data_IF_074800437386
#
_entry.id   IF_074800437386
#
_cell.length_a   1.000
_cell.length_b   1.000
_cell.length_c   1.000
_cell.angle_alpha   90.00
_cell.angle_beta   90.00
_cell.angle_gamma   90.00
#
_symmetry.space_group_name_H-M   'P 1'
#
loop_
_entity.id
_entity.type
_entity.pdbx_description
1 polymer ?
#
# COMPACT_ATOMS: atom_id res chain seq x y z
N UNK A 1 -2.92 6.70 18.04
CA UNK A 1 -3.56 6.26 16.69
C UNK A 1 -2.74 7.06 15.76
N UNK A 2 -2.30 6.12 14.78
CA UNK A 2 -1.25 6.41 13.51
C UNK A 2 -2.29 6.85 12.53
N UNK A 3 -1.58 7.86 11.66
CA UNK A 3 -2.36 8.04 10.41
C UNK A 3 -2.73 6.84 9.94
N UNK A 4 -2.15 6.05 9.68
CA UNK A 4 -2.58 4.41 8.59
C UNK A 4 -3.69 3.81 9.37
N UNK A 5 -4.08 3.98 10.81
CA UNK A 5 -4.84 3.35 11.45
C UNK A 5 -6.32 4.54 10.99
N UNK A 6 -6.38 5.98 11.59
CA UNK A 6 -6.99 6.91 10.74
C UNK A 6 -7.48 6.21 9.44
N UNK A 7 -6.53 6.25 8.72
CA UNK A 7 -6.64 5.85 7.10
C UNK A 7 -7.88 4.14 7.42
N UNK A 8 -7.46 3.47 7.56
CA UNK A 8 -8.05 2.27 7.76
C UNK A 8 -9.53 2.28 8.44
N UNK A 9 -9.82 2.90 9.29
CA UNK A 9 -10.63 3.23 9.93
C UNK A 9 -11.93 4.25 8.94
N UNK A 10 -11.53 4.94 7.97
CA UNK A 10 -11.76 5.19 7.43
C UNK A 10 -12.58 4.65 5.93
N UNK A 11 -11.69 3.87 5.77
CA UNK A 11 -11.81 2.94 4.40
C UNK A 11 -13.07 1.95 4.75
N UNK A 12 -13.46 1.37 6.06
CA UNK A 12 -13.94 0.49 6.90
C UNK A 12 -15.71 1.38 6.74
N UNK A 13 -15.73 2.79 7.12
CA UNK A 13 -16.71 3.55 7.14
C UNK A 13 -17.31 3.96 5.77
N UNK A 14 -16.66 3.52 4.66
CA UNK A 14 -16.60 3.57 3.18
C UNK A 14 -16.95 2.35 2.67
N UNK A 15 -17.09 1.36 3.03
CA UNK A 15 -17.15 0.38 2.51
C UNK A 15 -18.52 -0.25 3.49
N UNK A 16 -18.23 -0.57 4.92
CA UNK A 16 -19.36 -0.86 5.19
C UNK A 16 -20.65 -0.40 4.97
N UNK A 17 -20.40 1.40 4.97
CA UNK A 17 -21.57 2.51 4.93
C UNK A 17 -22.02 2.11 3.57
N UNK A 18 -21.35 1.79 2.17
CA UNK A 18 -21.94 1.37 0.86
C UNK A 18 -23.00 0.43 0.89
N UNK A 19 -21.99 -0.90 1.83
CA UNK A 19 -22.62 -2.13 1.46
C UNK A 19 -24.18 -2.15 2.41
N UNK A 20 -24.04 -1.72 3.79
CA UNK A 20 -25.48 -1.69 4.57
C UNK A 20 -26.07 -0.40 4.23
N UNK A 21 -25.60 0.27 2.98
CA UNK A 21 -26.13 1.45 2.18
C UNK A 21 -26.67 2.51 3.58
N UNK A 22 -26.02 2.57 4.63
CA UNK A 22 -25.95 3.46 5.51
C UNK A 22 -25.26 4.40 5.95
N UNK A 23 -24.37 5.04 4.66
CA UNK A 23 -24.25 6.25 4.12
C UNK A 23 -24.62 7.07 2.71
N UNK A 24 -24.46 8.03 2.68
CA UNK A 24 -24.71 8.65 1.31
C UNK A 24 -23.57 8.92 0.01
N UNK A 25 -23.45 8.85 -0.90
CA UNK A 25 -22.70 8.83 -2.23
C UNK A 25 -21.65 10.29 -1.92
N UNK A 26 -22.58 11.27 -1.58
CA UNK A 26 -21.69 12.93 -0.86
C UNK A 26 -20.75 12.17 0.50
N UNK A 27 -21.32 11.66 1.54
CA UNK A 27 -20.53 11.33 2.42
C UNK A 27 -19.18 10.35 2.19
N UNK A 28 -19.52 9.27 1.31
CA UNK A 28 -18.94 8.53 1.10
C UNK A 28 -17.64 9.27 0.39
N UNK A 29 -17.75 10.15 -0.47
CA UNK A 29 -16.77 10.83 -1.26
C UNK A 29 -15.89 11.83 0.00
N UNK A 30 -16.87 12.38 0.77
CA UNK A 30 -15.85 13.17 1.62
C UNK A 30 -15.05 12.40 2.92
N UNK A 31 -15.21 10.92 3.23
CA UNK A 31 -14.31 10.12 3.53
C UNK A 31 -13.22 9.58 2.77
N UNK A 32 -13.35 9.59 1.73
CA UNK A 32 -12.31 9.43 0.37
C UNK A 32 -11.43 10.22 0.18
N UNK A 33 -11.89 11.74 0.31
CA UNK A 33 -11.03 12.75 0.63
C UNK A 33 -9.85 12.84 1.99
N UNK A 34 -10.75 12.51 2.76
CA UNK A 34 -9.99 12.14 4.10
C UNK A 34 -8.95 11.28 4.14
N UNK A 35 -9.44 9.83 3.40
CA UNK A 35 -8.50 8.87 3.44
C UNK A 35 -7.49 8.94 2.74
N UNK A 36 -7.24 9.73 1.20
CA UNK A 36 -6.62 10.83 0.20
C UNK A 36 -5.59 11.57 1.08
N UNK A 37 -5.93 12.44 2.26
CA UNK A 37 -5.44 13.13 2.92
C UNK A 37 -4.08 12.24 3.70
N UNK A 38 -4.85 11.44 4.50
CA UNK A 38 -4.01 10.72 4.87
C UNK A 38 -3.00 9.86 4.58
N UNK A 39 -3.26 9.78 3.49
CA UNK A 39 -2.09 8.50 2.64
C UNK A 39 -1.28 9.47 1.77
N UNK A 40 -1.66 10.61 1.77
CA UNK A 40 -0.66 11.85 0.84
C UNK A 40 -0.74 11.69 -0.37
N UNK A 41 -1.94 10.91 -1.27
CA UNK A 41 -2.43 10.83 -2.09
C UNK A 41 -2.71 12.23 -3.10
N UNK A 42 -1.74 12.33 -3.11
CA UNK A 42 -1.64 13.89 -4.06
C UNK A 42 -3.09 13.73 -5.22
N UNK A 43 -2.93 13.06 -6.07
CA UNK A 43 -3.73 12.57 -7.65
C UNK A 43 -5.31 12.07 -7.03
N UNK A 44 -5.45 11.39 -5.98
CA UNK A 44 -6.64 11.58 -5.68
C UNK A 44 -7.41 12.44 -4.71
N UNK A 45 -6.35 13.29 -4.31
CA UNK A 45 -7.22 14.56 -3.84
C UNK A 45 -7.33 15.51 -4.53
N UNK A 46 -6.70 16.09 -5.72
CA UNK A 46 -7.33 16.93 -6.73
C UNK A 46 -8.47 16.30 -7.08
N UNK A 47 -8.70 14.41 -7.58
CA UNK A 47 -9.80 14.13 -8.21
C UNK A 47 -10.54 14.79 -7.36
N UNK A 48 -11.09 14.12 -6.06
CA UNK A 48 -12.12 14.38 -5.04
C UNK A 48 -12.43 15.48 -4.52
N UNK A 49 -11.40 16.53 -4.42
CA UNK A 49 -11.84 18.03 -4.56
C UNK A 49 -12.56 18.48 -5.77
N UNK A 50 -12.96 18.13 -7.36
CA UNK A 50 -13.21 18.12 -8.16
C UNK A 50 -14.90 17.52 -8.23
N UNK A 51 -14.84 16.06 -7.16
CA UNK A 51 -16.07 15.85 -7.25
C UNK A 51 -17.13 16.26 -6.31
N UNK A 52 -16.13 17.20 -5.35
CA UNK A 52 -16.61 17.84 -4.02
C UNK A 52 -16.90 19.68 -4.29
N UNK A 53 -16.00 20.15 -5.01
CA UNK A 53 -16.12 21.57 -5.64
C UNK A 53 -16.43 21.73 -6.70
N UNK A 54 -16.73 21.30 -7.92
CA UNK A 54 -17.09 21.05 -8.93
C UNK A 54 -15.75 21.06 -9.89
N UNK A 55 -15.92 20.79 -11.48
CA UNK A 55 -14.42 20.59 -12.43
C UNK A 55 -14.15 22.24 -12.73
N UNK A 56 -13.25 22.54 -12.87
CA UNK A 56 -12.83 23.66 -13.49
C UNK A 56 -12.96 23.88 -14.76
N UNK A 57 -13.59 24.86 -15.01
CA UNK A 57 -13.64 25.56 -16.28
C UNK A 57 -12.52 26.45 -17.10
N UNK A 58 -12.24 26.41 -18.04
CA UNK A 58 -11.64 27.40 -19.27
C UNK A 58 -12.10 28.86 -19.06
N UNK A 59 -10.86 29.93 -19.21
CA UNK A 59 -11.36 31.14 -19.29
C UNK A 59 -12.23 31.45 -20.25
N UNK A 60 -13.07 30.90 -20.88
CA UNK A 60 -14.29 30.87 -21.81
C UNK A 60 -15.55 30.76 -21.05
N UNK A 61 -15.63 30.28 -19.62
CA UNK A 61 -16.21 29.99 -18.98
C UNK A 61 -17.17 28.77 -19.64
N UNK A 62 -17.00 28.24 -20.62
CA UNK A 62 -18.12 26.99 -21.77
C UNK A 62 -17.12 25.82 -21.26
N UNK A 63 -15.86 25.29 -21.80
CA UNK A 63 -15.43 24.12 -21.21
C UNK A 63 -14.53 24.04 -20.36
N UNK A 64 -14.98 22.32 -20.03
CA UNK A 64 -13.70 21.92 -18.78
C UNK A 64 -12.78 22.09 -19.46
N UNK A 65 -11.55 22.18 -17.98
CA UNK A 65 -9.82 22.13 -18.77
C UNK A 65 -9.47 20.77 -18.95
N UNK A 66 -8.69 20.87 -19.62
CA UNK A 66 -8.18 19.62 -20.40
C UNK A 66 -7.80 18.45 -19.50
N UNK A 67 -7.37 19.18 -18.40
CA UNK A 67 -6.70 17.77 -17.44
C UNK A 67 -8.14 17.06 -16.35
N UNK A 68 -8.43 18.48 -16.03
CA UNK A 68 -9.91 18.46 -15.50
C UNK A 68 -10.92 17.07 -15.85
N UNK A 69 -11.21 17.30 -16.90
CA UNK A 69 -11.50 16.31 -17.98
C UNK A 69 -11.18 14.92 -17.72
N UNK A 70 -9.77 14.97 -18.44
CA UNK A 70 -9.19 13.54 -18.68
C UNK A 70 -9.60 12.91 -16.72
N UNK A 71 -9.38 13.81 -15.52
CA UNK A 71 -9.62 13.62 -14.45
C UNK A 71 -10.79 12.58 -14.32
N UNK A 72 -12.10 13.33 -14.48
CA UNK A 72 -13.35 13.06 -14.60
C UNK A 72 -13.51 11.57 -15.77
N UNK A 73 -12.63 11.50 -16.73
CA UNK A 73 -13.11 10.74 -17.63
C UNK A 73 -12.87 9.38 -17.25
N UNK A 74 -11.40 9.53 -16.74
CA UNK A 74 -10.53 8.08 -15.90
C UNK A 74 -11.52 7.54 -14.87
N UNK A 75 -11.87 8.90 -13.83
CA UNK A 75 -13.19 8.52 -13.12
C UNK A 75 -13.94 8.00 -13.19
N UNK A 76 -14.90 7.51 -14.07
CA UNK A 76 -16.02 6.99 -14.47
C UNK A 76 -17.16 7.92 -14.95
N UNK A 77 -16.53 9.19 -15.09
CA UNK A 77 -17.45 10.03 -15.67
C UNK A 77 -17.92 10.09 -17.33
N UNK A 78 -16.64 9.26 -17.53
CA UNK A 78 -16.76 9.38 -19.08
C UNK A 78 -17.77 8.36 -20.09
N UNK A 79 -18.45 9.07 -20.99
CA UNK A 79 -19.50 8.06 -21.56
C UNK A 79 -19.46 8.63 -23.09
N UNK A 80 -19.62 7.73 -24.15
CA UNK A 80 -19.96 8.15 -25.34
C UNK A 80 -21.16 8.29 -25.62
N UNK A 81 -21.62 9.62 -26.67
CA UNK A 81 -22.47 10.13 -26.84
C UNK A 81 -22.27 10.58 -28.12
N UNK A 82 -23.44 9.67 -29.22
CA UNK A 82 -23.61 10.52 -30.55
C UNK A 82 -21.92 9.81 -31.28
N UNK A 83 -21.17 8.84 -30.35
CA UNK A 83 -19.57 8.61 -31.32
C UNK A 83 -18.85 9.48 -30.35
N UNK A 84 -19.03 10.34 -29.77
CA UNK A 84 -18.12 11.71 -28.77
C UNK A 84 -18.01 11.09 -27.55
N UNK A 85 -16.83 11.17 -27.14
CA UNK A 85 -16.23 11.00 -25.89
C UNK A 85 -16.78 12.07 -25.03
N UNK A 86 -17.95 11.98 -23.72
CA UNK A 86 -18.34 13.02 -23.28
C UNK A 86 -18.16 12.84 -21.78
N UNK A 87 -18.35 13.89 -20.43
CA UNK A 87 -18.47 13.73 -19.41
C UNK A 87 -19.88 13.96 -18.62
N UNK A 88 -20.56 13.43 -17.35
CA UNK A 88 -21.29 14.37 -16.87
C UNK A 88 -20.76 15.06 -15.56
N UNK A 89 -20.74 16.18 -15.14
CA UNK A 89 -20.08 17.04 -13.94
C UNK A 89 -21.34 17.54 -13.26
N UNK A 90 -22.06 16.63 -12.65
CA UNK A 90 -23.38 16.86 -11.76
C UNK A 90 -22.87 16.12 -10.53
N UNK A 91 -22.47 16.48 -9.01
CA UNK A 91 -22.02 16.57 -8.28
C UNK A 91 -22.67 15.60 -7.41
N UNK A 92 -21.99 14.34 -6.30
CA UNK A 92 -23.02 13.17 -6.09
C UNK A 92 -23.89 13.77 -4.96
N UNK A 93 -23.91 15.21 -4.43
CA UNK A 93 -25.44 15.90 -3.83
C UNK A 93 -25.96 16.36 -4.21
N UNK A 94 -26.06 16.87 -5.97
CA UNK A 94 -26.73 17.68 -6.37
C UNK A 94 -27.93 16.38 -6.94
N UNK A 95 -26.98 15.14 -7.40
CA UNK A 95 -27.64 14.16 -7.64
C UNK A 95 -28.63 13.48 -6.79
N UNK A 96 -28.36 13.43 -5.27
CA UNK A 96 -29.11 13.05 -4.41
C UNK A 96 -30.35 14.18 -4.06
N UNK A 97 -29.94 15.15 -4.12
CA UNK A 97 -31.20 16.08 -3.77
C UNK A 97 -32.12 16.16 -5.63
N UNK A 98 -31.06 16.03 -6.59
CA UNK A 98 -32.22 15.94 -7.76
C UNK A 98 -33.22 14.85 -7.43
N UNK A 99 -32.87 13.40 -7.39
CA UNK A 99 -33.51 12.19 -7.34
C UNK A 99 -34.47 12.82 -6.30
N UNK A 100 -34.30 12.84 -4.94
CA UNK A 100 -35.33 13.60 -3.81
C UNK A 100 -36.55 14.36 -4.70
N UNK A 101 -35.83 15.05 -5.29
CA UNK A 101 -36.81 16.43 -5.55
C UNK A 101 -37.77 16.06 -6.76
N UNK A 102 -37.39 14.75 -7.69
CA UNK A 102 -38.10 14.06 -8.46
C UNK A 102 -38.63 13.14 -8.14
N UNK A 103 -38.43 12.23 -6.96
CA UNK A 103 -39.70 11.75 -6.45
C UNK A 103 -40.81 12.24 -6.35
N UNK A 104 -40.45 13.26 -5.33
CA UNK A 104 -41.24 14.33 -4.91
C UNK A 104 -42.43 14.71 -5.62
N UNK A 105 -42.17 15.27 -6.75
CA UNK A 105 -42.86 15.46 -8.35
C UNK A 105 -43.50 14.79 -8.89
N UNK A 106 -43.21 13.34 -8.74
CA UNK A 106 -44.19 12.25 -9.44
C UNK A 106 -45.10 12.01 -8.01
N UNK A 107 -44.99 12.00 -7.27
CA UNK A 107 -46.30 11.94 -6.14
C UNK A 107 -47.33 13.20 -6.21
N UNK A 108 -46.77 14.03 -7.00
CA UNK A 108 -47.54 15.24 -7.10
C UNK A 108 -48.27 15.38 -8.35
N UNK A 109 -47.69 14.36 -9.95
CA UNK A 109 -48.32 14.66 -10.57
C UNK A 109 -49.50 13.38 -10.63
N UNK A 110 -50.69 13.88 -10.49
CA UNK A 110 -51.81 13.23 -10.46
C UNK A 110 -52.47 13.43 -11.35
N UNK A 111 -53.82 12.47 -11.89
CA UNK A 111 -54.77 13.07 -12.06
C UNK A 111 -56.07 13.21 -10.84
N UNK A 112 -55.41 12.05 -9.81
CA UNK A 112 -56.49 12.07 -8.55
C UNK A 112 -57.01 13.79 -8.23
N UNK A 113 -58.15 13.55 -7.65
CA UNK A 113 -58.71 14.57 -7.24
C UNK A 113 -59.71 16.04 -8.11
N UNK A 114 -59.38 15.42 -9.30
CA UNK A 114 -59.93 16.74 -10.30
C UNK A 114 -61.13 16.33 -10.95
N UNK A 115 -61.90 17.06 -10.68
CA UNK A 115 -63.77 17.03 -11.28
C UNK A 115 -63.40 17.63 -11.92
N UNK A 116 -63.60 16.85 -13.71
CA UNK A 116 -64.14 17.94 -14.78
C UNK A 116 -65.65 17.23 -15.21
N UNK A 117 -65.92 18.48 -15.69
CA UNK A 117 -67.70 18.21 -16.30
C UNK A 117 -67.89 19.43 -17.30
N UNK A 118 -68.95 19.18 -17.89
CA UNK A 118 -69.13 19.97 -19.48
C UNK A 118 -68.97 19.39 -20.89
N UNK A 119 -69.18 19.76 -21.86
CA UNK A 119 -68.97 19.59 -22.98
C UNK A 119 -67.94 18.87 -23.99
N UNK A 120 -66.91 19.85 -23.12
CA UNK A 120 -65.60 19.46 -23.50
C UNK A 120 -64.70 18.91 -22.50
N UNK A 121 -65.41 18.08 -21.37
CA UNK A 121 -64.98 17.32 -20.40
C UNK A 121 -63.99 16.61 -21.18
N UNK A 122 -64.24 15.17 -21.99
CA UNK A 122 -63.89 14.35 -22.48
C UNK A 122 -62.31 14.51 -22.85
N UNK A 123 -61.95 16.09 -23.51
CA UNK A 123 -61.24 16.34 -23.96
C UNK A 123 -60.06 16.84 -23.31
N UNK A 124 -60.71 17.61 -22.16
CA UNK A 124 -60.17 18.10 -21.36
C UNK A 124 -59.38 16.78 -20.78
N UNK A 125 -59.93 16.13 -19.99
CA UNK A 125 -59.36 14.99 -19.72
C UNK A 125 -58.06 14.05 -20.15
N UNK A 126 -58.67 14.03 -21.37
CA UNK A 126 -57.64 13.00 -22.38
C UNK A 126 -56.70 14.26 -22.63
N UNK A 127 -56.20 15.53 -22.97
CA UNK A 127 -55.47 16.23 -22.54
C UNK A 127 -54.32 16.09 -21.55
N UNK A 128 -54.73 16.37 -20.38
CA UNK A 128 -54.79 16.36 -18.95
C UNK A 128 -54.20 14.45 -18.51
N UNK A 129 -54.73 13.88 -18.82
CA UNK A 129 -53.90 12.67 -18.95
C UNK A 129 -52.63 11.92 -19.33
N UNK A 130 -53.07 12.96 -21.01
CA UNK A 130 -51.89 12.69 -21.74
C UNK A 130 -50.68 13.67 -21.31
N UNK A 131 -50.61 14.65 -20.53
CA UNK A 131 -50.15 15.58 -20.12
C UNK A 131 -49.14 15.11 -18.78
N UNK A 132 -49.84 14.25 -18.26
CA UNK A 132 -49.48 13.78 -16.69
C UNK A 132 -48.44 12.64 -17.29
N UNK A 133 -48.70 11.81 -18.29
CA UNK A 133 -48.34 10.81 -18.64
C UNK A 133 -46.84 11.22 -19.02
N UNK A 134 -46.99 11.87 -20.55
CA UNK A 134 -45.58 12.50 -20.51
C UNK A 134 -44.45 13.33 -19.48
N UNK A 135 -45.50 13.95 -18.83
CA UNK A 135 -44.41 14.90 -18.10
C UNK A 135 -43.67 13.36 -16.86
N UNK A 136 -44.84 12.45 -16.33
CA UNK A 136 -44.18 11.93 -15.54
C UNK A 136 -43.19 10.31 -16.24
N UNK A 137 -43.59 10.27 -17.38
CA UNK A 137 -42.58 9.50 -18.03
C UNK A 137 -41.22 10.12 -18.13
N UNK A 138 -41.42 11.55 -18.27
CA UNK A 138 -40.02 11.77 -18.30
C UNK A 138 -39.17 12.29 -16.85
N UNK A 139 -39.92 12.57 -15.92
CA UNK A 139 -39.29 12.74 -14.40
C UNK A 139 -38.64 11.20 -14.54
N UNK A 140 -39.42 10.06 -14.33
CA UNK A 140 -38.82 8.65 -14.31
C UNK A 140 -37.40 8.09 -15.07
N UNK A 141 -37.50 8.44 -16.47
CA UNK A 141 -36.33 8.67 -17.41
C UNK A 141 -35.15 9.48 -16.21
N UNK A 142 -35.23 10.59 -16.35
CA UNK A 142 -34.05 11.46 -15.54
C UNK A 142 -33.47 10.68 -13.94
N UNK A 143 -34.81 10.05 -13.73
CA UNK A 143 -34.11 9.40 -11.84
C UNK A 143 -33.57 8.37 -12.40
N UNK A 144 -33.92 7.33 -13.05
CA UNK A 144 -33.04 6.15 -13.60
C UNK A 144 -31.77 6.96 -13.95
N UNK A 145 -31.62 7.87 -15.17
CA UNK A 145 -30.14 8.86 -15.21
C UNK A 145 -29.70 8.78 -14.11
N UNK A 146 -30.13 9.69 -13.31
CA UNK A 146 -29.47 10.42 -11.60
C UNK A 146 -28.50 9.29 -11.36
N UNK A 147 -29.83 7.98 -10.99
CA UNK A 147 -29.40 7.56 -9.92
C UNK A 147 -28.37 6.09 -11.11
N UNK A 148 -28.21 6.55 -11.80
CA UNK A 148 -27.29 5.33 -12.70
C UNK A 148 -25.93 5.86 -12.71
N UNK A 149 -25.74 7.53 -12.52
CA UNK A 149 -24.48 8.48 -12.41
C UNK A 149 -24.53 8.06 -11.01
N UNK A 150 -25.44 8.10 -10.14
CA UNK A 150 -24.78 8.40 -8.70
C UNK A 150 -24.11 7.09 -8.07
N UNK A 151 -24.75 5.50 -8.82
CA UNK A 151 -24.68 4.77 -8.57
C UNK A 151 -22.61 4.02 -9.36
N UNK A 152 -22.64 4.96 -10.36
CA UNK A 152 -21.26 4.40 -11.24
C UNK A 152 -20.42 5.32 -9.93
N UNK A 153 -20.07 6.98 -9.66
CA UNK A 153 -19.39 7.32 -9.12
C UNK A 153 -19.12 6.79 -7.63
N UNK A 154 -20.69 5.82 -6.90
CA UNK A 154 -20.63 5.30 -5.61
C UNK A 154 -20.06 3.84 -5.52
N UNK A 155 -19.51 3.57 -6.72
CA UNK A 155 -18.65 2.26 -7.25
C UNK A 155 -17.21 2.86 -7.34
N UNK A 156 -17.00 4.05 -7.43
CA UNK A 156 -15.63 4.52 -7.85
C UNK A 156 -15.14 4.87 -6.13
N UNK A 157 -16.25 5.79 -5.89
CA UNK A 157 -15.60 5.66 -4.59
C UNK A 157 -15.09 4.49 -3.20
N UNK A 158 -16.36 3.43 -3.54
CA UNK A 158 -15.91 2.10 -3.07
C UNK A 158 -14.72 1.45 -3.26
N UNK A 159 -14.28 1.38 -4.64
CA UNK A 159 -13.21 0.77 -5.05
C UNK A 159 -12.10 1.38 -4.99
N UNK A 160 -12.15 2.81 -4.80
CA UNK A 160 -10.95 3.36 -4.50
C UNK A 160 -10.55 3.12 -2.75
N UNK A 161 -11.47 3.01 -1.63
CA UNK A 161 -11.80 2.87 -0.64
C UNK A 161 -10.85 1.33 -0.15
N UNK A 162 -11.30 0.54 -1.13
CA UNK A 162 -10.80 -0.49 -1.11
C UNK A 162 -9.63 -1.07 -1.87
N UNK A 163 -9.34 -0.22 -2.74
CA UNK A 163 -7.89 -0.81 -3.15
C UNK A 163 -6.98 0.46 -1.99
N UNK A 164 -7.51 1.26 -0.96
CA UNK A 164 -6.90 2.14 -0.09
C UNK A 164 -6.34 1.09 1.06
N UNK A 165 -7.74 0.14 1.69
CA UNK A 165 -7.61 -0.23 2.51
C UNK A 165 -6.70 -1.46 2.40
N UNK A 166 -6.50 -2.73 1.11
CA UNK A 166 -5.57 -3.48 0.83
C UNK A 166 -4.32 -2.89 0.94
N UNK A 167 -4.02 -1.69 0.41
CA UNK A 167 -2.39 -1.14 0.61
C UNK A 167 -2.12 -1.03 1.97
N UNK A 168 -2.69 -0.48 3.05
CA UNK A 168 -2.35 -0.44 4.38
C UNK A 168 -2.50 -1.01 4.78
N UNK A 169 -3.59 -1.83 4.91
CA UNK A 169 -3.60 -4.06 5.41
C UNK A 169 -2.32 -4.33 5.24
N UNK A 170 -2.00 -4.86 3.94
CA UNK A 170 -0.87 -5.53 3.42
C UNK A 170 0.82 -4.75 3.89
N UNK A 171 0.88 -3.66 4.38
CA UNK A 171 1.86 -2.55 4.72
C UNK A 171 1.89 -3.21 6.30
N UNK A 172 0.46 -3.32 6.75
CA UNK A 172 0.57 -3.65 8.42
C UNK A 172 0.97 -4.95 8.67
N UNK A 173 0.64 -5.99 7.96
CA UNK A 173 0.88 -7.52 7.98
C UNK A 173 2.69 -7.42 7.77
N UNK A 174 3.15 -7.01 6.41
CA UNK A 174 4.35 -7.18 6.48
C UNK A 174 5.54 -6.21 7.31
N UNK A 175 4.93 -5.08 7.69
CA UNK A 175 5.90 -4.37 9.35
C UNK A 175 5.77 -5.89 10.55
N UNK A 176 4.76 -5.74 10.84
CA UNK A 176 4.12 -7.33 11.48
C UNK A 176 5.19 -8.49 11.29
N UNK A 177 5.08 -8.68 10.65
CA UNK A 177 6.05 -9.99 10.18
C UNK A 177 7.62 -9.75 10.19
N UNK A 178 8.13 -8.48 9.92
CA UNK A 178 9.78 -8.08 10.18
C UNK A 178 9.66 -7.92 11.04
N UNK A 179 8.74 -7.37 12.22
CA UNK A 179 9.15 -6.49 14.08
C UNK A 179 8.69 -8.12 14.41
N UNK A 180 8.18 -9.00 14.08
CA UNK A 180 8.50 -10.41 15.25
C UNK A 180 9.29 -11.37 14.36
N UNK A 181 9.37 -11.08 13.35
CA UNK A 181 10.68 -12.02 12.90
C UNK A 181 11.89 -11.26 13.64
N UNK A 182 12.55 -9.91 13.67
CA UNK A 182 13.40 -9.05 14.19
C UNK A 182 13.49 -9.47 15.75
N UNK A 183 12.41 -9.40 16.45
CA UNK A 183 11.83 -10.13 17.72
C UNK A 183 12.65 -11.10 18.10
N UNK A 184 12.23 -11.66 17.48
CA UNK A 184 12.53 -13.41 17.27
C UNK A 184 14.33 -13.21 17.66
N UNK A 185 15.07 -12.99 16.49
CA UNK A 185 16.44 -12.97 16.24
C UNK A 185 16.94 -11.87 17.33
N UNK A 186 16.75 -11.15 17.68
CA UNK A 186 17.65 -10.26 18.99
C UNK A 186 17.63 -10.94 20.03
N UNK A 187 16.39 -11.64 20.48
CA UNK A 187 16.19 -12.69 21.68
C UNK A 187 16.74 -13.47 21.62
N UNK A 188 17.37 -14.07 20.56
CA UNK A 188 18.01 -15.32 20.54
C UNK A 188 19.65 -14.87 20.95
N UNK A 189 20.11 -14.03 20.18
CA UNK A 189 21.34 -13.26 20.08
C UNK A 189 21.71 -12.76 21.08
N UNK A 190 20.57 -12.18 22.00
CA UNK A 190 20.90 -11.73 23.57
C UNK A 190 21.72 -12.68 24.19
N UNK A 191 21.62 -13.96 23.92
CA UNK A 191 22.17 -15.20 24.76
C UNK A 191 23.43 -15.58 24.38
N UNK A 192 23.85 -14.77 23.23
CA UNK A 192 25.31 -15.15 22.76
C UNK A 192 26.12 -13.96 22.61
N UNK A 193 25.64 -12.27 22.78
CA UNK A 193 26.77 -11.12 23.45
C UNK A 193 25.74 -10.04 23.39
N UNK A 194 25.64 -9.35 24.31
CA UNK A 194 25.28 -7.63 24.64
C UNK A 194 26.04 -7.29 23.52
N UNK A 195 26.67 -7.13 23.22
CA UNK A 195 27.64 -6.24 21.94
C UNK A 195 27.11 -6.41 20.90
N UNK A 196 26.61 -7.70 20.39
CA UNK A 196 25.74 -7.62 18.76
C UNK A 196 24.24 -6.83 18.88
N UNK A 197 23.43 -7.18 19.80
CA UNK A 197 22.47 -6.19 20.41
C UNK A 197 22.29 -4.97 20.37
N UNK A 198 23.61 -4.23 20.57
CA UNK A 198 23.77 -3.08 20.91
C UNK A 198 24.44 -2.40 19.17
N UNK A 199 24.64 -3.10 18.64
CA UNK A 199 24.89 -2.88 17.39
C UNK A 199 23.88 -3.21 16.29
N UNK A 200 22.71 -3.82 16.81
CA UNK A 200 21.72 -3.94 15.24
C UNK A 200 20.53 -2.73 16.11
N UNK A 201 21.08 -2.50 17.29
CA UNK A 201 19.82 -1.32 17.73
C UNK A 201 20.62 0.32 17.19
N UNK A 202 22.02 0.40 17.02
CA UNK A 202 22.22 1.41 16.48
C UNK A 202 22.66 1.14 14.69
N UNK A 203 22.12 0.46 13.99
CA UNK A 203 21.99 0.09 12.51
C UNK A 203 20.63 0.77 12.49
N UNK A 204 19.48 0.88 13.10
CA UNK A 204 18.43 1.46 13.12
C UNK A 204 18.40 2.40 12.79
N UNK A 205 19.01 2.84 13.84
CA UNK A 205 19.14 4.77 14.67
C UNK A 205 19.74 5.39 13.35
N UNK A 206 20.07 4.95 12.48
CA UNK A 206 21.25 5.38 11.31
C UNK A 206 20.34 5.69 10.47
N UNK A 207 19.50 4.81 9.82
CA UNK A 207 18.26 4.74 9.01
C UNK A 207 17.29 5.92 8.90
N UNK A 208 16.53 6.19 9.73
CA UNK A 208 15.49 7.04 10.17
C UNK A 208 15.89 8.49 9.81
N UNK A 209 17.32 8.50 9.60
CA UNK A 209 17.86 9.96 9.68
C UNK A 209 17.83 9.85 7.66
N UNK A 210 17.77 11.09 7.15
CA UNK A 210 18.05 11.56 5.94
C UNK A 210 19.34 12.06 5.57
N UNK A 211 20.03 11.14 6.24
CA UNK A 211 21.53 11.37 5.90
C UNK A 211 22.14 10.67 4.94
N UNK A 212 22.78 10.22 3.60
CA UNK A 212 23.52 9.14 2.97
C UNK A 212 24.48 8.96 3.99
N UNK A 213 25.61 9.88 4.93
CA UNK A 213 26.19 9.17 5.50
C UNK A 213 26.27 8.30 6.63
N UNK A 214 24.97 8.28 7.23
CA UNK A 214 24.57 7.21 8.12
C UNK A 214 24.29 6.17 7.49
N UNK A 215 23.73 6.29 6.21
CA UNK A 215 23.46 4.85 5.19
C UNK A 215 24.30 4.07 5.47
N UNK A 216 25.71 4.63 4.76
CA UNK A 216 26.89 4.40 4.49
C UNK A 216 27.20 3.00 5.62
N UNK A 217 27.18 3.86 6.97
CA UNK A 217 27.73 3.84 8.33
C UNK A 217 26.89 2.34 9.25
N UNK A 218 25.73 2.55 8.18
CA UNK A 218 24.71 1.32 8.84
C UNK A 218 25.45 0.33 8.22
N UNK A 219 25.46 0.39 6.97
CA UNK A 219 26.39 -0.79 5.63
C UNK A 219 27.47 -1.69 6.43
N UNK A 220 28.37 -0.48 7.00
CA UNK A 220 29.58 -0.87 7.78
C UNK A 220 29.16 -1.32 9.11
N UNK A 221 27.92 -1.06 9.93
CA UNK A 221 27.89 -1.74 11.31
C UNK A 221 27.29 -3.14 11.15
N UNK A 222 26.26 -3.58 9.81
CA UNK A 222 25.56 -5.03 9.34
C UNK A 222 27.34 -5.72 9.23
N UNK A 223 28.04 -5.28 8.49
CA UNK A 223 29.13 -6.06 8.18
C UNK A 223 29.77 -6.23 9.91
N UNK A 224 30.58 -5.81 10.42
CA UNK A 224 30.97 -5.75 11.70
C UNK A 224 30.18 -6.58 12.37
N UNK A 225 28.92 -6.40 12.49
CA UNK A 225 28.00 -7.56 13.21
C UNK A 225 28.31 -9.11 12.62
N UNK A 226 28.28 -9.21 11.24
CA UNK A 226 28.75 -10.60 10.62
C UNK A 226 30.54 -11.10 11.61
N UNK A 227 30.98 -10.02 10.97
CA UNK A 227 32.38 -10.43 11.85
C UNK A 227 32.30 -10.64 13.00
N UNK A 228 31.87 -10.18 14.44
CA UNK A 228 31.70 -10.63 15.36
C UNK A 228 30.94 -12.01 15.63
N UNK A 229 29.38 -12.10 15.29
CA UNK A 229 29.04 -13.59 15.13
C UNK A 229 30.26 -14.67 14.42
N UNK A 230 30.23 -14.65 13.47
CA UNK A 230 31.24 -15.32 13.37
C UNK A 230 32.48 -15.85 13.78
N UNK A 231 33.51 -14.73 14.52
CA UNK A 231 33.99 -15.50 15.19
C UNK A 231 33.39 -16.18 16.84
N UNK A 232 32.32 -15.27 17.21
CA UNK A 232 31.86 -16.32 18.79
C UNK A 232 31.26 -17.45 18.16
N UNK A 233 30.79 -17.19 17.20
CA UNK A 233 30.24 -18.76 16.38
C UNK A 233 31.60 -20.21 15.92
N UNK A 234 32.59 -19.20 15.64
CA UNK A 234 33.83 -20.08 15.59
C UNK A 234 34.60 -20.90 16.58
N UNK A 235 34.56 -19.25 17.81
CA UNK A 235 35.26 -20.27 19.00
C UNK A 235 34.33 -20.81 19.74
N UNK A 236 33.11 -20.88 19.61
CA UNK A 236 31.84 -21.66 20.47
C UNK A 236 32.14 -23.26 19.55
N UNK A 237 32.01 -23.63 18.05
CA UNK A 237 32.05 -25.11 17.43
C UNK A 237 33.34 -24.91 17.19
N UNK A 238 33.92 -24.56 17.41
CA UNK A 238 35.80 -25.28 16.96
C UNK A 238 36.74 -24.39 17.94
N UNK A 239 36.22 -24.51 19.45
CA UNK A 239 37.24 -24.14 20.62
C UNK A 239 38.98 -24.33 20.47
N UNK A 240 39.23 -25.59 19.92
CA UNK A 240 40.70 -25.96 20.06
C UNK A 240 40.97 -26.14 18.62
N UNK A 241 40.74 -25.43 17.93
CA UNK A 241 40.98 -25.12 16.38
C UNK A 241 42.36 -24.03 16.44
N UNK A 242 43.62 -24.73 16.20
CA UNK A 242 44.67 -23.89 15.81
C UNK A 242 44.94 -23.97 14.39
N UNK A 243 44.39 -24.61 13.26
CA UNK A 243 44.74 -24.75 12.14
C UNK A 243 44.73 -23.13 11.49
N UNK A 244 45.48 -22.95 10.73
CA UNK A 244 44.92 -21.69 9.30
C UNK A 244 44.16 -21.94 8.59
N UNK A 245 44.24 -23.07 8.09
CA UNK A 245 43.42 -24.07 6.50
C UNK A 245 42.43 -24.66 7.90
N UNK A 246 41.14 -24.62 6.78
CA UNK A 246 40.12 -25.83 7.48
C UNK A 246 39.26 -26.20 5.79
N UNK A 247 39.47 -27.27 6.02
CA UNK A 247 38.97 -28.26 4.52
C UNK A 247 37.29 -28.57 4.85
N UNK A 248 37.02 -28.21 3.48
CA UNK A 248 35.61 -27.83 3.70
C UNK A 248 35.30 -29.59 3.63
N UNK A 249 33.88 -29.92 3.86
CA UNK A 249 33.29 -31.13 2.76
C UNK A 249 33.11 -31.31 1.34
N UNK A 250 33.12 -30.14 0.69
CA UNK A 250 34.12 -30.15 -0.75
C UNK A 250 35.20 -30.46 -0.79
N UNK A 251 36.09 -30.39 -0.15
CA UNK A 251 37.82 -30.95 -0.31
C UNK A 251 38.38 -29.27 -0.75
N UNK A 252 37.61 -28.42 -0.48
CA UNK A 252 38.22 -27.21 -0.58
C UNK A 252 39.22 -26.67 0.68
N UNK A 253 40.03 -26.20 0.63
CA UNK A 253 41.07 -25.66 2.09
C UNK A 253 40.33 -24.02 1.76
N UNK A 254 40.09 -23.69 2.73
CA UNK A 254 40.07 -22.40 3.14
C UNK A 254 41.04 -21.56 4.20
N UNK A 255 40.63 -20.51 4.37
CA UNK A 255 42.08 -19.77 5.82
C UNK A 255 40.64 -19.32 6.11
N UNK A 256 40.76 -19.58 7.57
CA UNK A 256 39.68 -19.24 8.45
C UNK A 256 41.11 -18.46 9.85
N UNK A 257 41.71 -18.10 9.27
CA UNK A 257 42.48 -17.23 10.49
C UNK A 257 42.46 -16.10 10.07
N UNK A 258 42.86 -14.84 11.29
CA UNK A 258 42.30 -13.19 11.13
C UNK A 258 41.03 -13.24 11.25
N UNK A 259 40.68 -12.03 9.49
CA UNK A 259 39.20 -11.32 9.71
C UNK A 259 38.70 -11.99 8.32
N UNK A 260 38.94 -13.26 8.47
CA UNK A 260 38.20 -14.41 7.53
C UNK A 260 37.33 -14.69 7.57
N UNK A 261 36.03 -13.56 8.02
CA UNK A 261 34.35 -14.01 8.91
C UNK A 261 34.13 -14.94 8.06
N UNK A 262 33.76 -14.96 6.54
CA UNK A 262 32.95 -15.68 5.59
C UNK A 262 32.69 -17.30 5.91
N UNK A 263 34.67 -17.14 5.90
CA UNK A 263 35.55 -18.33 5.79
C UNK A 263 34.92 -19.18 6.96
N UNK A 264 35.04 -18.74 8.20
CA UNK A 264 34.81 -18.94 9.59
C UNK A 264 33.16 -19.32 9.66
N UNK A 265 32.15 -18.58 9.10
CA UNK A 265 31.11 -18.43 9.10
C UNK A 265 30.77 -19.83 8.64
N UNK A 266 31.33 -19.65 6.90
CA UNK A 266 30.87 -21.20 6.05
C UNK A 266 31.39 -22.68 6.54
N UNK A 267 32.54 -22.60 7.63
CA UNK A 267 33.34 -23.40 8.22
C UNK A 267 31.99 -24.13 9.48
N UNK A 268 31.61 -23.03 9.82
CA UNK A 268 30.19 -23.39 11.26
C UNK A 268 29.00 -23.77 10.25
N UNK A 269 28.79 -23.15 9.24
CA UNK A 269 27.55 -23.46 8.32
C UNK A 269 27.43 -25.03 8.25
N UNK A 270 28.59 -25.28 7.77
CA UNK A 270 28.75 -26.70 6.82
C UNK A 270 28.92 -27.91 8.18
N UNK A 271 29.37 -27.22 9.33
CA UNK A 271 29.41 -28.14 10.15
C UNK A 271 27.91 -27.95 11.08
N UNK A 272 26.78 -27.03 11.54
CA UNK A 272 25.75 -27.07 11.64
C UNK A 272 24.57 -27.75 10.94
N UNK A 273 25.10 -27.78 9.51
CA UNK A 273 24.45 -28.37 8.31
C UNK A 273 23.90 -30.19 8.19
N UNK A 274 25.12 -30.45 8.99
CA UNK A 274 25.57 -32.10 9.27
C UNK A 274 25.30 -32.84 7.74
N UNK A 275 23.69 -33.89 8.15
CA UNK A 275 23.13 -34.26 6.15
C UNK A 275 22.10 -34.28 6.05
N UNK A 276 21.39 -32.70 6.74
CA UNK A 276 20.15 -32.26 6.43
C UNK A 276 20.06 -31.51 4.88
N UNK A 277 19.17 -31.61 3.94
CA UNK A 277 19.32 -31.37 2.44
C UNK A 277 18.40 -29.95 2.92
N UNK A 278 17.59 -30.09 3.60
CA UNK A 278 16.77 -28.50 4.22
C UNK A 278 17.59 -27.94 5.15
N UNK A 279 18.77 -28.12 6.04
CA UNK A 279 19.69 -27.32 6.34
C UNK A 279 20.98 -26.71 5.19
N UNK A 280 21.38 -27.57 4.14
CA UNK A 280 22.09 -27.54 3.33
C UNK A 280 21.68 -26.22 2.18
N UNK A 281 20.39 -26.19 1.74
CA UNK A 281 20.10 -24.86 1.23
C UNK A 281 19.82 -23.72 2.05
N UNK A 282 19.72 -23.52 3.38
CA UNK A 282 19.96 -22.78 4.76
C UNK A 282 20.85 -22.37 4.16
N UNK A 283 22.32 -23.01 4.64
CA UNK A 283 23.54 -22.35 4.30
C UNK A 283 24.03 -22.05 3.10
N UNK A 284 23.35 -22.69 1.87
CA UNK A 284 23.63 -21.85 0.64
C UNK A 284 23.48 -20.65 0.72
N UNK A 285 21.90 -20.14 0.94
CA UNK A 285 21.62 -19.23 0.76
C UNK A 285 22.37 -18.17 1.96
N UNK A 286 22.79 -18.63 3.30
CA UNK A 286 23.74 -17.66 3.75
C UNK A 286 25.16 -17.38 3.21
N UNK A 287 25.53 -17.72 2.79
CA UNK A 287 26.58 -17.90 2.25
C UNK A 287 26.93 -16.76 0.95
N UNK A 288 25.46 -17.05 0.12
CA UNK A 288 25.17 -16.33 -0.68
C UNK A 288 25.27 -14.49 -0.50
N UNK A 289 24.25 -14.31 0.67
CA UNK A 289 23.70 -13.28 1.32
C UNK A 289 24.90 -12.60 1.89
N UNK A 290 26.00 -13.35 2.46
CA UNK A 290 27.27 -12.87 3.19
C UNK A 290 28.02 -12.16 1.82
N UNK A 291 28.39 -12.73 0.68
CA UNK A 291 28.84 -12.39 -0.05
C UNK A 291 28.25 -11.03 -0.93
N UNK A 292 27.01 -10.91 -0.69
CA UNK A 292 26.28 -10.01 -1.62
C UNK A 292 26.00 -8.94 -0.78
N UNK A 293 26.51 -8.86 0.85
CA UNK A 293 26.86 -7.88 1.66
C UNK A 293 28.12 -7.27 1.44
N UNK A 294 28.96 -8.30 1.44
CA UNK A 294 30.23 -7.78 1.39
C UNK A 294 30.65 -7.21 -0.34
N UNK A 295 30.36 -7.71 -1.30
CA UNK A 295 30.33 -7.01 -2.69
C UNK A 295 29.95 -5.71 -1.98
N UNK A 296 28.57 -5.35 -1.38
CA UNK A 296 27.92 -4.20 -1.64
C UNK A 296 28.67 -3.16 -0.53
N UNK A 297 29.62 -3.70 0.16
CA UNK A 297 30.81 -2.93 1.36
C UNK A 297 32.05 -3.04 0.48
N UNK A 298 32.51 -3.69 -0.20
CA UNK A 298 33.90 -3.37 -0.97
C UNK A 298 33.20 -1.99 -2.20
N UNK A 299 32.13 -2.12 -2.81
CA UNK A 299 31.72 -0.70 -3.40
C UNK A 299 31.88 0.20 -3.26
N UNK A 300 31.43 0.09 -1.60
CA UNK A 300 31.49 1.71 -0.77
C UNK A 300 33.06 2.17 -0.38
N UNK A 301 34.12 1.23 0.05
CA UNK A 301 35.38 1.10 -0.04
C UNK A 301 36.36 1.52 -1.22
N UNK A 302 35.99 1.01 -2.14
CA UNK A 302 36.69 1.86 -3.14
C UNK A 302 36.16 3.24 -3.91
N UNK A 303 35.88 4.23 -3.17
CA UNK A 303 35.48 5.51 -3.45
C UNK A 303 34.58 5.41 -4.81
N UNK A 304 33.93 4.71 -5.32
CA UNK A 304 33.40 4.75 -6.59
C UNK A 304 32.05 5.44 -6.03
N UNK A 305 31.72 6.67 -6.02
CA UNK A 305 30.33 8.04 -5.45
C UNK A 305 29.51 6.96 -5.99
N UNK A 306 28.31 5.60 -5.70
CA UNK A 306 27.46 5.30 -5.76
C UNK A 306 26.91 6.15 -4.86
N UNK A 307 25.67 6.83 -4.64
CA UNK A 307 25.16 7.49 -3.16
C UNK A 307 24.56 5.79 -3.02
N UNK A 308 24.94 5.87 -1.47
CA UNK A 308 24.02 4.25 -1.35
C UNK A 308 22.75 5.13 -0.92
N UNK A 309 21.79 4.61 -2.15
CA UNK A 309 20.55 4.90 -1.39
C UNK A 309 19.44 3.91 0.11
N UNK A 310 18.66 5.05 0.24
CA UNK A 310 17.97 4.87 1.68
C UNK A 310 17.67 3.22 1.49
N UNK A 311 16.80 2.55 0.32
CA UNK A 311 16.97 1.51 -0.29
C UNK A 311 17.76 0.19 -0.34
N UNK A 312 18.72 0.55 -0.56
CA UNK A 312 20.17 -0.19 -0.46
C UNK A 312 20.51 -0.58 1.08
N UNK A 313 20.32 0.87 1.79
CA UNK A 313 20.42 0.51 3.48
C UNK A 313 19.47 -0.67 3.43
N UNK A 314 18.51 -0.11 3.51
CA UNK A 314 16.86 -0.62 3.94
C UNK A 314 17.45 -2.78 3.81
N UNK A 315 17.83 -2.26 2.62
CA UNK A 315 17.80 -4.01 1.96
C UNK A 315 19.15 -4.59 3.02
N UNK A 316 20.01 -3.88 2.95
CA UNK A 316 21.85 -4.54 3.71
C UNK A 316 20.70 -4.65 4.84
N UNK A 317 20.25 -3.86 5.70
CA UNK A 317 19.13 -4.72 7.04
C UNK A 317 18.64 -5.56 6.92
N UNK A 318 17.53 -5.92 6.36
CA UNK A 318 16.36 -6.48 6.16
C UNK A 318 17.41 -7.94 6.36
N UNK A 319 18.23 -8.07 5.21
CA UNK A 319 19.02 -8.99 4.64
C UNK A 319 20.17 -9.36 5.93
N UNK A 320 20.42 -8.73 6.59
CA UNK A 320 21.52 -8.87 7.85
C UNK A 320 20.14 -10.03 8.80
N UNK A 321 19.45 -9.23 9.31
CA UNK A 321 18.05 -10.02 10.13
C UNK A 321 17.96 -11.58 10.05
N UNK A 322 17.65 -11.40 8.47
CA UNK A 322 17.43 -13.08 8.04
C UNK A 322 18.60 -13.92 7.74
N UNK A 323 19.04 -12.95 7.46
CA UNK A 323 20.81 -14.20 7.87
C UNK A 323 21.07 -14.90 9.09
N UNK A 324 20.79 -13.97 10.10
CA UNK A 324 21.34 -13.97 11.58
C UNK A 324 19.86 -14.74 12.20
N UNK A 325 19.02 -14.82 11.58
CA UNK A 325 17.50 -15.64 11.89
C UNK A 325 18.07 -17.21 11.53
N UNK A 326 18.43 -17.31 10.17
CA UNK A 326 18.75 -18.11 9.40
C UNK A 326 19.76 -19.46 10.26
N UNK A 327 20.60 -18.41 10.82
CA UNK A 327 21.97 -19.13 11.43
C UNK A 327 21.40 -19.64 12.48
N UNK A 328 20.50 -18.60 13.54
CA UNK A 328 20.46 -19.18 14.78
C UNK A 328 19.25 -20.21 14.41
N UNK A 329 18.52 -20.23 13.24
CA UNK A 329 17.61 -22.05 12.95
C UNK A 329 18.61 -23.33 13.14
N UNK A 330 19.72 -23.16 12.11
CA UNK A 330 20.52 -23.94 11.89
C UNK A 330 21.16 -24.72 13.43
N UNK A 331 21.47 -23.66 14.49
CA UNK A 331 21.83 -23.91 16.00
C UNK A 331 20.69 -24.34 17.03
N UNK A 332 19.24 -24.40 16.50
CA UNK A 332 18.27 -23.96 17.62
C UNK A 332 17.23 -25.72 17.57
N UNK A 333 17.81 -26.54 16.21
CA UNK A 333 17.77 -28.43 15.98
C UNK A 333 18.95 -28.94 15.75
#
# INVERSE_FOLDING_TARGET
MTKTEKALEACEKVLDGIEENSISTSSALLQCLKISRLLNDYNAIVWFQYEYGGYPRTDDGKHIQSEAWNIAYKNGRGYIDEGNKVIFTELASELEEKIVAQHKAVNNFSTQGTAISGDYALGAVNNLTSAVARSTNGIVSNIALSEKRLSILKSRYYDYALKKQIEVAFGNVAESVFSEYRKKVENKFSDLSKDTILKLQAVEDKINSDNPELYSQALTTCRRLFENTSKELFEQYFPEYKDRMYKTKSGKEIDVSGDHFKNKLSAVIETLEGKSATKSIVGSNIIYLLDWIDNLNDLQCKGVHSDISKQDAMRCIIQTYICLGDILNLQSD
#
